data_IF_620678660780
#
_entry.id   IF_620678660780
#
_cell.length_a   1.000
_cell.length_b   1.000
_cell.length_c   1.000
_cell.angle_alpha   90.00
_cell.angle_beta   90.00
_cell.angle_gamma   90.00
#
_symmetry.space_group_name_H-M   'P 1'
#
loop_
_entity.id
_entity.type
_entity.pdbx_description
1 polymer ?
#
# COMPACT_ATOMS: atom_id res chain seq x y z
N UNK A 1 -12.41 18.64 12.99
CA UNK A 1 -11.16 17.68 12.20
C UNK A 1 -11.27 18.23 10.74
N UNK A 2 -10.32 18.58 10.15
CA UNK A 2 -10.49 19.27 8.52
C UNK A 2 -10.23 18.24 7.84
N UNK A 3 -10.55 17.49 6.20
CA UNK A 3 -9.72 17.41 5.34
C UNK A 3 -8.52 17.24 5.36
N UNK A 4 -7.47 18.18 5.61
CA UNK A 4 -6.05 18.31 5.88
C UNK A 4 -5.33 17.57 7.09
N UNK A 5 -6.52 17.99 7.86
CA UNK A 5 -5.93 17.15 9.43
C UNK A 5 -6.12 15.84 9.55
N UNK A 6 -7.42 15.38 8.65
CA UNK A 6 -7.23 13.67 8.19
C UNK A 6 -6.21 13.39 7.52
N UNK A 7 -5.89 13.67 6.45
CA UNK A 7 -4.64 13.52 5.21
C UNK A 7 -3.84 13.13 6.06
N UNK A 8 -3.24 14.34 6.60
CA UNK A 8 -2.02 14.58 7.93
C UNK A 8 -1.86 13.51 8.59
N UNK A 9 -2.81 12.75 9.63
CA UNK A 9 -3.35 12.30 10.63
C UNK A 9 -2.92 10.93 9.95
N UNK A 10 -3.24 10.61 8.59
CA UNK A 10 -3.34 9.18 7.80
C UNK A 10 -1.59 9.00 7.22
N UNK A 11 -0.94 9.90 7.19
CA UNK A 11 0.25 9.81 6.89
C UNK A 11 1.23 9.67 7.87
N UNK A 12 0.98 10.26 9.25
CA UNK A 12 1.82 10.33 9.91
C UNK A 12 1.71 9.00 10.90
N UNK A 13 -0.13 8.60 10.99
CA UNK A 13 -0.26 7.73 11.17
C UNK A 13 0.65 5.88 10.69
N UNK A 14 0.33 5.91 9.26
CA UNK A 14 0.71 5.14 9.10
C UNK A 14 2.28 4.63 8.40
N UNK A 15 3.15 5.87 8.37
CA UNK A 15 4.57 6.20 8.87
C UNK A 15 5.33 5.43 10.36
N UNK A 16 4.63 5.69 11.23
CA UNK A 16 4.37 5.30 12.38
C UNK A 16 4.45 3.85 12.59
N UNK A 17 3.32 3.41 12.08
CA UNK A 17 3.13 2.17 12.12
C UNK A 17 4.34 1.18 11.35
N UNK A 18 4.48 1.88 10.00
CA UNK A 18 5.35 1.39 9.11
C UNK A 18 6.82 0.98 10.11
N UNK A 19 7.20 2.06 10.57
CA UNK A 19 8.38 2.65 11.34
C UNK A 19 8.63 1.08 12.73
N UNK A 20 7.52 1.32 13.37
CA UNK A 20 7.28 0.48 14.25
C UNK A 20 7.53 -1.03 13.97
N UNK A 21 6.62 -1.46 12.82
CA UNK A 21 6.81 -2.57 12.20
C UNK A 21 7.87 -3.29 11.58
N UNK A 22 8.79 -1.88 11.58
CA UNK A 22 10.15 -2.70 10.77
C UNK A 22 11.22 -2.21 12.12
N UNK A 23 10.91 -1.55 12.90
CA UNK A 23 12.08 -1.97 14.40
C UNK A 23 11.85 -3.06 15.32
N UNK A 24 10.46 -4.01 14.89
CA UNK A 24 10.41 -4.98 15.91
C UNK A 24 10.51 -6.17 14.91
N UNK A 25 12.04 -7.00 15.34
CA UNK A 25 12.54 -7.97 14.50
C UNK A 25 11.35 -8.81 14.36
N UNK A 26 10.73 -9.11 15.68
CA UNK A 26 9.30 -10.65 15.20
C UNK A 26 8.41 -10.00 14.03
N UNK A 27 8.57 -8.97 14.21
CA UNK A 27 6.95 -8.25 13.42
C UNK A 27 7.08 -7.99 12.03
N UNK A 28 8.86 -7.69 12.07
CA UNK A 28 9.01 -7.61 10.67
C UNK A 28 8.88 -9.04 9.70
N UNK A 29 9.80 -10.09 10.59
CA UNK A 29 10.02 -11.95 9.93
C UNK A 29 8.55 -12.22 9.44
N UNK A 30 7.50 -11.79 10.74
CA UNK A 30 6.05 -12.11 10.19
C UNK A 30 5.26 -11.56 9.20
N UNK A 31 5.27 -10.25 9.46
CA UNK A 31 4.40 -9.52 8.21
C UNK A 31 4.72 -8.48 7.50
N UNK A 32 6.43 -8.57 7.05
CA UNK A 32 7.24 -7.37 6.51
C UNK A 32 8.34 -8.24 5.23
N UNK A 33 8.34 -9.15 5.72
CA UNK A 33 9.45 -9.65 4.97
C UNK A 33 8.27 -10.90 3.82
N UNK A 34 8.42 -10.34 2.63
CA UNK A 34 7.68 -10.63 1.32
C UNK A 34 8.84 -10.76 0.09
N UNK A 35 8.20 -11.48 -0.90
CA UNK A 35 9.41 -11.71 -1.54
C UNK A 35 10.58 -12.59 -1.76
N UNK A 36 11.83 -12.41 -2.43
CA UNK A 36 13.59 -13.18 -1.90
C UNK A 36 14.09 -12.80 -1.01
N UNK A 37 13.26 -11.93 0.30
CA UNK A 37 13.71 -11.60 1.44
C UNK A 37 12.83 -12.77 2.53
N UNK A 38 12.01 -13.56 2.20
CA UNK A 38 11.15 -14.68 2.60
C UNK A 38 12.39 -15.91 2.96
N UNK A 39 13.47 -16.04 2.17
CA UNK A 39 13.95 -16.98 1.87
C UNK A 39 15.59 -16.72 2.80
N UNK A 40 15.82 -15.70 3.69
CA UNK A 40 17.00 -15.17 4.89
C UNK A 40 16.97 -16.37 5.88
N UNK A 41 16.18 -16.99 6.02
CA UNK A 41 16.10 -18.44 7.41
C UNK A 41 16.20 -19.32 6.46
N UNK A 42 17.24 -19.60 6.02
CA UNK A 42 17.96 -20.91 6.09
C UNK A 42 19.00 -20.96 7.00
N UNK A 43 19.39 -22.05 8.39
CA UNK A 43 20.00 -21.84 9.24
C UNK A 43 21.56 -22.11 8.73
N UNK A 44 22.19 -21.27 9.02
CA UNK A 44 23.80 -21.19 9.13
C UNK A 44 24.27 -22.80 9.16
N UNK A 45 24.25 -23.49 8.00
CA UNK A 45 25.30 -25.06 8.34
C UNK A 45 24.34 -26.00 7.38
N UNK A 46 23.89 -25.95 6.16
CA UNK A 46 23.83 -27.23 5.59
C UNK A 46 24.76 -27.16 4.17
N UNK A 47 25.71 -27.97 3.62
CA UNK A 47 25.71 -28.23 2.29
C UNK A 47 25.07 -28.75 1.17
N UNK A 48 25.02 -27.78 0.50
CA UNK A 48 24.17 -28.22 -1.13
C UNK A 48 24.31 -29.76 -0.95
N UNK A 49 23.56 -30.47 -1.42
CA UNK A 49 23.28 -31.41 -2.12
C UNK A 49 22.21 -32.19 -2.50
N UNK A 50 21.90 -32.12 -3.89
CA UNK A 50 20.61 -32.62 -5.04
C UNK A 50 19.70 -33.73 -4.53
N UNK A 51 18.69 -34.06 -5.00
CA UNK A 51 17.40 -35.29 -5.17
C UNK A 51 16.63 -35.37 -4.28
N UNK A 52 15.70 -35.67 -4.80
CA UNK A 52 14.38 -36.31 -4.17
C UNK A 52 14.27 -37.35 -3.28
N UNK A 53 13.24 -37.10 -2.32
CA UNK A 53 12.22 -38.04 -1.67
C UNK A 53 11.17 -37.87 -1.39
N UNK A 54 10.04 -37.69 -1.38
CA UNK A 54 8.51 -38.24 -0.76
C UNK A 54 9.37 -38.55 0.44
N UNK A 55 8.62 -37.72 1.15
CA UNK A 55 7.79 -38.44 2.69
C UNK A 55 6.97 -37.62 3.69
N UNK A 56 6.22 -37.68 3.99
CA UNK A 56 5.03 -37.02 4.35
C UNK A 56 5.65 -36.57 5.89
N UNK A 57 5.78 -35.69 6.57
CA UNK A 57 6.38 -35.44 8.07
C UNK A 57 5.12 -34.17 8.53
N UNK A 58 3.90 -34.32 9.23
CA UNK A 58 3.20 -33.16 10.11
C UNK A 58 4.11 -32.40 11.23
N UNK A 59 4.67 -31.64 10.67
CA UNK A 59 5.42 -30.61 10.96
C UNK A 59 4.55 -29.94 12.66
N UNK A 60 4.88 -30.11 13.35
CA UNK A 60 4.05 -30.22 15.07
C UNK A 60 4.00 -28.49 15.14
N UNK A 61 2.78 -28.25 15.44
CA UNK A 61 1.90 -27.12 15.94
C UNK A 61 3.17 -26.64 16.73
N UNK A 62 3.94 -25.31 16.93
CA UNK A 62 4.31 -24.69 18.20
C UNK A 62 2.85 -24.63 19.08
N UNK A 63 2.73 -25.12 20.00
CA UNK A 63 1.53 -24.32 20.56
C UNK A 63 2.00 -22.96 21.49
N UNK A 64 1.68 -21.96 20.60
CA UNK A 64 2.35 -20.25 21.09
C UNK A 64 0.62 -20.11 22.06
N UNK A 65 0.60 -19.06 22.97
CA UNK A 65 -0.74 -18.18 23.44
C UNK A 65 -1.41 -18.06 22.14
N UNK A 66 -2.91 -17.60 22.58
CA UNK A 66 -3.73 -17.86 21.99
C UNK A 66 -3.90 -16.35 20.88
N UNK A 67 -3.08 -15.43 21.56
CA UNK A 67 -2.50 -14.11 20.72
C UNK A 67 -1.73 -14.56 19.10
N UNK A 68 -0.72 -15.60 19.43
CA UNK A 68 -0.04 -16.35 18.37
C UNK A 68 -1.09 -16.82 17.59
N UNK A 69 -1.71 -17.50 17.74
CA UNK A 69 -2.72 -18.54 16.94
C UNK A 69 -3.61 -17.70 16.15
N UNK A 70 -3.91 -16.37 16.66
CA UNK A 70 -4.70 -15.20 16.18
C UNK A 70 -4.11 -14.46 15.20
N UNK A 71 -2.84 -14.08 15.42
CA UNK A 71 -1.71 -13.59 14.90
C UNK A 71 -1.33 -14.29 13.51
N UNK A 72 -1.05 -15.68 13.57
CA UNK A 72 -0.59 -16.64 12.33
C UNK A 72 -2.16 -16.93 11.35
N UNK A 73 -3.08 -16.76 11.71
CA UNK A 73 -4.50 -17.04 11.48
C UNK A 73 -5.01 -15.84 10.39
N UNK A 74 -4.24 -14.39 10.65
CA UNK A 74 -3.90 -13.27 9.90
C UNK A 74 -3.18 -13.09 9.31
N UNK A 75 -2.06 -13.31 9.50
CA UNK A 75 -0.89 -13.73 8.74
C UNK A 75 -1.11 -14.65 7.28
N UNK A 76 -1.99 -15.56 7.82
CA UNK A 76 -2.61 -16.74 6.38
C UNK A 76 -2.97 -16.33 5.53
N UNK A 77 -4.15 -14.98 6.28
CA UNK A 77 -4.55 -13.92 5.02
C UNK A 77 -3.80 -13.12 3.78
N UNK A 78 -3.12 -14.16 2.51
CA UNK A 78 -2.20 -13.73 1.86
C UNK A 78 -2.61 -13.11 0.38
N UNK A 79 -2.41 -12.31 -0.55
CA UNK A 79 -3.42 -11.82 -1.33
C UNK A 79 -2.21 -12.40 -2.59
N UNK A 80 -2.87 -13.21 -3.76
CA UNK A 80 -1.98 -13.44 -4.92
C UNK A 80 -1.54 -12.33 -5.60
N UNK A 81 0.07 -11.93 -6.05
CA UNK A 81 0.69 -11.44 -6.74
C UNK A 81 0.26 -10.13 -7.77
N UNK A 82 -1.00 -11.03 -8.39
CA UNK A 82 -1.51 -10.19 -8.97
C UNK A 82 -2.42 -8.71 -8.96
N UNK A 83 -2.39 -8.97 -7.74
CA UNK A 83 -3.48 -7.67 -7.11
C UNK A 83 -2.26 -6.35 -6.43
N UNK A 84 -1.31 -6.91 -7.20
CA UNK A 84 -0.09 -5.34 -7.41
C UNK A 84 -0.22 -4.74 -8.53
N UNK A 85 -0.85 -5.44 -9.77
CA UNK A 85 -1.65 -4.36 -10.67
C UNK A 85 -3.02 -3.73 -10.13
N UNK A 86 -3.65 -4.18 -8.99
CA UNK A 86 -4.57 -3.15 -8.59
C UNK A 86 -4.50 -1.73 -7.64
N UNK A 87 -2.76 -1.68 -7.66
CA UNK A 87 -2.54 -0.73 -6.90
C UNK A 87 -2.48 0.58 -7.90
N UNK A 88 -2.13 0.54 -8.98
CA UNK A 88 -1.93 0.78 -9.92
C UNK A 88 -3.45 1.33 -10.91
N UNK A 89 -4.09 0.37 -10.90
CA UNK A 89 -5.52 0.39 -11.90
C UNK A 89 -6.01 1.45 -10.96
N UNK A 90 -5.86 1.29 -9.45
CA UNK A 90 -6.70 2.74 -8.73
C UNK A 90 -6.38 3.36 -8.70
N UNK A 91 -4.94 3.86 -8.54
CA UNK A 91 -4.05 4.77 -8.72
C UNK A 91 -4.51 5.77 -10.00
N UNK A 92 -4.64 5.08 -10.96
CA UNK A 92 -4.78 5.46 -12.13
C UNK A 92 -6.40 6.17 -12.31
N UNK A 93 -7.26 5.39 -11.74
CA UNK A 93 -8.70 5.39 -11.49
C UNK A 93 -8.62 6.45 -10.84
N UNK A 94 -8.16 6.38 -9.08
CA UNK A 94 -8.51 7.27 -8.67
C UNK A 94 -7.67 8.83 -8.82
N UNK A 95 -7.27 9.13 -10.23
CA UNK A 95 -6.34 10.00 -10.54
C UNK A 95 -7.31 10.82 -11.47
N UNK A 96 -8.26 9.83 -12.21
CA UNK A 96 -9.05 10.13 -13.24
C UNK A 96 -10.22 10.77 -12.66
N UNK A 97 -10.87 10.20 -11.45
CA UNK A 97 -12.18 10.52 -10.80
C UNK A 97 -11.70 11.75 -9.97
N UNK A 98 -10.45 12.05 -9.46
CA UNK A 98 -10.81 13.52 -8.55
C UNK A 98 -10.69 14.68 -9.82
N UNK A 99 -9.68 14.36 -11.10
CA UNK A 99 -9.61 15.16 -12.04
C UNK A 99 -10.60 15.62 -12.61
N UNK A 100 -11.92 14.69 -13.48
CA UNK A 100 -13.23 14.97 -13.74
C UNK A 100 -14.26 15.38 -12.87
N UNK A 101 -14.01 15.14 -11.02
CA UNK A 101 -14.67 16.29 -9.96
C UNK A 101 -14.33 17.54 -10.32
N UNK A 102 -12.96 17.38 -10.06
CA UNK A 102 -12.80 18.48 -9.69
C UNK A 102 -12.85 19.61 -11.34
N UNK A 103 -12.79 19.31 -12.28
CA UNK A 103 -13.03 19.90 -13.66
C UNK A 103 -14.18 19.93 -13.55
N UNK A 104 -15.23 18.92 -13.68
CA UNK A 104 -17.04 19.25 -13.08
C UNK A 104 -17.24 20.24 -12.77
N UNK A 105 -16.05 20.14 -11.38
CA UNK A 105 -16.65 21.17 -10.20
C UNK A 105 -18.26 20.15 -9.59
N UNK A 106 -17.61 18.84 -9.56
CA UNK A 106 -18.81 17.94 -9.06
C UNK A 106 -19.11 17.69 -7.26
N UNK A 107 -19.89 16.75 -6.91
CA UNK A 107 -20.74 16.81 -5.86
C UNK A 107 -19.50 16.42 -4.55
N UNK A 108 -18.47 15.58 -4.82
CA UNK A 108 -16.98 15.07 -4.21
C UNK A 108 -16.31 16.63 -4.12
N UNK A 109 -16.15 17.35 -5.02
CA UNK A 109 -15.50 18.48 -4.94
C UNK A 109 -16.14 19.75 -3.57
N UNK A 110 -17.46 19.84 -3.87
CA UNK A 110 -18.38 20.57 -3.35
C UNK A 110 -17.79 20.02 -1.92
N UNK A 111 -18.21 18.87 -1.53
CA UNK A 111 -18.21 17.98 -0.03
C UNK A 111 -16.91 18.05 -0.17
N UNK A 112 -15.47 18.03 -0.09
CA UNK A 112 -14.16 18.45 0.20
C UNK A 112 -14.26 20.01 0.46
N UNK A 113 -14.31 20.77 -0.50
CA UNK A 113 -14.29 22.17 -0.32
C UNK A 113 -15.05 22.74 0.97
N UNK A 114 -16.25 22.34 1.27
CA UNK A 114 -16.69 23.00 2.23
C UNK A 114 -16.32 21.89 3.61
N UNK A 115 -15.81 21.36 3.78
CA UNK A 115 -14.91 20.81 4.85
C UNK A 115 -13.57 21.26 5.26
N UNK A 116 -13.28 22.19 4.28
CA UNK A 116 -12.06 22.78 4.22
C UNK A 116 -12.21 23.99 5.16
N UNK A 117 -11.46 24.05 6.51
CA UNK A 117 -11.83 25.80 7.20
C UNK A 117 -10.97 26.34 6.78
N UNK A 118 -11.08 27.84 6.58
CA UNK A 118 -10.67 28.90 6.49
C UNK A 118 -9.40 28.94 6.88
N UNK A 119 -8.99 28.93 7.74
CA UNK A 119 -8.13 28.71 8.82
C UNK A 119 -6.50 27.67 7.94
N UNK A 120 -7.39 26.68 6.79
CA UNK A 120 -6.03 26.06 5.91
C UNK A 120 -5.90 26.62 4.36
N UNK A 121 -7.44 27.77 4.20
CA UNK A 121 -7.29 28.49 2.68
C UNK A 121 -6.07 29.12 2.53
N UNK A 122 -5.10 29.40 3.01
CA UNK A 122 -3.75 30.01 2.59
C UNK A 122 -3.27 28.36 1.31
N UNK A 123 -3.70 29.30 0.05
CA UNK A 123 -3.12 28.13 -0.89
C UNK A 123 -1.65 27.87 -0.89
N UNK A 124 -1.17 27.07 -0.42
CA UNK A 124 -0.22 26.55 -0.10
C UNK A 124 0.92 26.56 -1.61
N UNK A 125 -0.21 26.05 -2.88
CA UNK A 125 0.71 25.42 -3.89
C UNK A 125 -0.25 26.31 -5.44
N UNK A 126 0.05 27.34 -5.94
CA UNK A 126 -0.53 27.59 -7.34
C UNK A 126 -1.07 26.30 -8.15
N UNK A 127 -2.13 26.87 -9.04
CA UNK A 127 -3.22 25.65 -9.20
C UNK A 127 -2.57 25.47 -10.69
N UNK A 128 -1.16 25.72 -11.23
CA UNK A 128 -0.67 25.07 -11.73
C UNK A 128 0.67 24.24 -11.40
N UNK A 129 1.37 23.84 -10.26
CA UNK A 129 1.85 23.44 -9.72
C UNK A 129 0.86 21.82 -9.21
N UNK A 130 -0.21 22.38 -9.46
CA UNK A 130 -1.17 21.01 -8.25
C UNK A 130 -1.41 20.63 -10.27
N UNK A 131 -1.56 21.45 -11.26
CA UNK A 131 -2.16 20.56 -12.12
C UNK A 131 -0.61 19.79 -12.86
N UNK A 132 0.33 20.48 -12.67
CA UNK A 132 1.75 19.90 -13.15
C UNK A 132 2.09 18.38 -12.09
N UNK A 133 2.09 18.81 -10.97
CA UNK A 133 2.17 17.14 -9.95
C UNK A 133 0.85 16.32 -10.00
N UNK A 134 -0.18 16.43 -10.27
CA UNK A 134 -1.47 15.55 -10.50
C UNK A 134 -1.17 14.61 -12.14
N UNK A 135 -0.68 16.08 -13.19
CA UNK A 135 -0.18 15.21 -14.23
C UNK A 135 1.20 13.88 -14.12
N UNK A 136 1.86 14.57 -13.25
CA UNK A 136 2.97 13.50 -13.06
C UNK A 136 2.48 12.14 -12.95
N UNK A 137 1.84 12.47 -11.57
CA UNK A 137 1.19 11.15 -10.70
C UNK A 137 0.84 10.76 -11.33
N UNK A 138 -0.16 11.14 -12.29
CA UNK A 138 -0.83 9.93 -13.26
C UNK A 138 -0.05 9.62 -14.34
N UNK A 139 0.96 9.76 -14.85
CA UNK A 139 1.54 9.47 -15.55
C UNK A 139 2.77 8.21 -15.24
N UNK A 140 2.99 8.57 -14.08
CA UNK A 140 3.75 7.79 -13.40
C UNK A 140 2.95 6.45 -12.90
N UNK A 141 1.40 6.83 -13.03
CA UNK A 141 0.91 5.86 -12.41
C UNK A 141 0.43 4.83 -14.25
N UNK A 142 0.10 5.52 -14.97
CA UNK A 142 0.21 4.60 -16.32
C UNK A 142 1.39 3.91 -16.59
N UNK A 143 2.92 4.43 -16.33
CA UNK A 143 3.78 3.75 -17.09
C UNK A 143 3.62 2.25 -15.67
N UNK A 144 3.79 2.89 -14.31
CA UNK A 144 3.31 1.25 -13.22
C UNK A 144 2.76 0.44 -14.00
N UNK A 145 1.75 0.70 -14.77
CA UNK A 145 0.68 -0.22 -15.17
C UNK A 145 0.58 -1.02 -16.04
N UNK A 146 1.37 -0.24 -17.06
CA UNK A 146 1.57 -0.39 -18.23
C UNK A 146 2.62 -1.69 -18.56
N UNK A 147 3.98 -1.36 -17.62
CA UNK A 147 5.07 -2.36 -16.83
C UNK A 147 4.75 -3.83 -16.22
N UNK A 148 3.64 -3.49 -15.16
CA UNK A 148 3.09 -4.60 -14.83
C UNK A 148 2.22 -5.27 -15.76
N UNK A 149 1.35 -4.63 -16.61
CA UNK A 149 0.63 -5.61 -17.59
C UNK A 149 1.61 -6.06 -18.96
N UNK A 150 2.67 -5.59 -19.22
CA UNK A 150 3.29 -6.16 -20.55
C UNK A 150 4.41 -6.95 -19.67
N UNK A 151 4.99 -6.82 -18.30
CA UNK A 151 6.41 -7.46 -18.01
C UNK A 151 5.71 -8.99 -16.65
N UNK A 152 4.25 -8.79 -16.43
CA UNK A 152 4.20 -9.98 -15.15
C UNK A 152 4.33 -11.01 -15.53
N UNK A 153 5.28 -11.79 -14.93
CA UNK A 153 5.42 -12.81 -14.53
C UNK A 153 4.65 -13.57 -13.59
N UNK A 154 3.95 -14.71 -14.10
CA UNK A 154 3.23 -14.87 -13.01
C UNK A 154 4.06 -15.36 -11.64
N UNK A 155 4.24 -14.80 -10.39
CA UNK A 155 4.89 -15.17 -9.53
C UNK A 155 4.09 -15.46 -8.51
N UNK A 156 4.51 -17.17 -7.65
CA UNK A 156 3.87 -17.43 -6.70
C UNK A 156 3.98 -16.35 -4.87
N UNK A 157 4.88 -15.47 -5.13
CA UNK A 157 4.86 -14.23 -4.12
C UNK A 157 3.85 -14.34 -3.49
N UNK A 158 3.59 -13.51 -2.12
CA UNK A 158 1.77 -13.60 -1.53
C UNK A 158 1.76 -12.42 -0.65
N UNK A 159 1.81 -11.52 -1.05
CA UNK A 159 1.53 -9.99 0.03
C UNK A 159 0.43 -10.10 0.82
N UNK A 160 0.93 -9.44 2.06
CA UNK A 160 -0.04 -9.61 3.04
C UNK A 160 -1.92 -8.54 3.03
N UNK A 161 -3.11 -9.00 3.09
CA UNK A 161 -3.69 -8.30 2.61
C UNK A 161 -4.17 -7.10 3.62
N UNK A 162 -3.80 -6.90 4.92
CA UNK A 162 -4.10 -5.57 5.60
C UNK A 162 -3.24 -4.47 4.50
N UNK A 163 -1.56 -4.71 4.38
CA UNK A 163 -0.72 -4.30 3.96
C UNK A 163 -1.80 -4.16 2.15
N UNK A 164 -1.70 -4.75 1.75
CA UNK A 164 -2.74 -4.31 0.26
C UNK A 164 -3.52 -3.39 0.84
N UNK A 165 -4.77 -3.43 1.40
CA UNK A 165 -5.21 -2.33 1.69
C UNK A 165 -4.85 -0.89 2.13
N UNK A 166 -3.99 -0.85 3.08
CA UNK A 166 -3.35 0.24 3.25
C UNK A 166 -2.37 0.72 2.18
N UNK A 167 -1.51 0.42 0.77
CA UNK A 167 -1.54 0.77 0.03
C UNK A 167 -2.38 1.12 -1.39
N UNK A 168 -3.91 0.61 -0.94
CA UNK A 168 -4.91 1.16 -1.99
C UNK A 168 -5.46 2.88 -0.97
N UNK A 169 -5.29 2.45 -0.15
CA UNK A 169 -5.90 3.47 0.88
C UNK A 169 -4.78 4.62 0.73
N UNK A 170 -3.72 4.56 0.34
CA UNK A 170 -2.28 5.28 0.51
C UNK A 170 -2.67 6.36 -1.09
N UNK A 171 -2.65 5.25 -1.97
CA UNK A 171 -3.17 6.17 -3.17
C UNK A 171 -3.73 7.12 -3.35
N UNK A 172 -5.40 6.66 -3.02
CA UNK A 172 -6.15 7.35 -2.82
C UNK A 172 -5.81 8.85 -2.00
N UNK A 173 -5.30 9.01 -0.92
CA UNK A 173 -4.59 9.46 -0.30
C UNK A 173 -4.34 10.90 -0.71
N UNK A 174 -2.64 10.23 -1.38
CA UNK A 174 -2.11 10.67 -2.72
C UNK A 174 -2.58 11.70 -3.28
N UNK A 175 -3.87 11.39 -4.10
CA UNK A 175 -4.67 11.92 -4.96
C UNK A 175 -5.49 13.25 -4.41
N UNK A 176 -5.80 13.24 -3.02
CA UNK A 176 -6.74 13.82 -2.29
C UNK A 176 -5.63 15.09 -1.78
N UNK A 177 -4.50 14.86 -1.28
CA UNK A 177 -3.75 15.58 -0.57
C UNK A 177 -2.74 16.47 -2.12
N UNK A 178 -2.76 16.30 -3.00
CA UNK A 178 -2.37 17.02 -4.49
C UNK A 178 -3.38 18.39 -4.61
N UNK A 179 -4.50 17.83 -4.35
CA UNK A 179 -5.47 18.57 -4.22
C UNK A 179 -6.06 19.41 -3.69
N UNK A 180 -6.12 19.32 -2.24
CA UNK A 180 -6.46 20.15 -1.34
C UNK A 180 -5.34 21.41 -1.22
N UNK A 181 -4.41 21.30 -1.37
CA UNK A 181 -3.32 22.25 -1.18
C UNK A 181 -3.16 23.21 -2.78
N UNK A 182 -4.35 22.73 -3.47
CA UNK A 182 -4.83 23.95 -4.61
C UNK A 182 -6.05 24.69 -4.61
N UNK A 183 -6.49 24.39 -3.53
CA UNK A 183 -8.22 24.74 -3.20
C UNK A 183 -7.72 25.70 -2.30
#
# INVERSE_FOLDING_TARGET
>A
MDVIDFVRGFFLITTCTILLANGIPFVRARFVAYGPRATSTEPINAPAKDAQYDHLVPSKKPSGPRSIQVLDYVASWQVPHSFFTQFYVVSVLSSILWGTQIYCRGPLFKAVSSAIKEKYTQKSMTSNQVVLCWTLLLAQGIRRLYECISTAKPSKSKMWFPHWIIGLAFYVAMGIAIWVEGI
#
